data_IF_437368213204
#
_entry.id   IF_437368213204
#
_cell.length_a   1.000
_cell.length_b   1.000
_cell.length_c   1.000
_cell.angle_alpha   90.00
_cell.angle_beta   90.00
_cell.angle_gamma   90.00
#
_symmetry.space_group_name_H-M   'P 1'
#
loop_
_entity.id
_entity.type
_entity.pdbx_description
1 polymer ?
#
# COMPACT_ATOMS: atom_id res chain seq x y z
N UNK A 1 3.14 -5.06 -21.24
CA UNK A 1 4.68 -4.24 -20.74
C UNK A 1 3.85 -3.45 -19.36
N UNK A 2 4.29 -3.93 -18.43
CA UNK A 2 4.28 -3.56 -17.10
C UNK A 2 4.92 -2.64 -17.49
N UNK A 3 4.54 -1.06 -17.17
CA UNK A 3 5.36 -0.33 -17.35
C UNK A 3 6.37 -0.29 -16.09
N UNK A 4 7.57 -0.27 -16.58
CA UNK A 4 8.35 -0.29 -15.23
C UNK A 4 8.31 0.78 -14.06
N UNK A 5 8.23 0.29 -13.06
CA UNK A 5 8.17 0.95 -11.79
C UNK A 5 9.24 2.29 -11.48
N UNK A 6 9.12 3.46 -11.94
CA UNK A 6 10.43 4.68 -11.97
C UNK A 6 10.47 5.24 -10.40
N UNK A 7 9.23 4.95 -9.89
CA UNK A 7 9.12 5.59 -8.81
C UNK A 7 8.93 4.71 -7.50
N UNK A 8 9.24 5.06 -5.99
CA UNK A 8 9.24 4.04 -5.04
C UNK A 8 8.88 4.76 -3.80
N UNK A 9 8.46 4.77 -2.91
CA UNK A 9 7.94 5.38 -1.49
C UNK A 9 8.95 4.52 -0.46
N UNK A 10 9.28 6.22 0.21
CA UNK A 10 10.31 5.57 1.35
C UNK A 10 9.63 4.46 2.23
N UNK A 11 8.09 4.24 2.63
CA UNK A 11 7.99 3.26 2.89
C UNK A 11 7.35 1.78 2.42
N UNK A 12 8.13 1.58 1.12
CA UNK A 12 8.18 0.52 0.40
C UNK A 12 8.70 -0.96 0.98
N UNK A 13 9.60 -0.61 1.36
CA UNK A 13 10.08 -1.51 2.29
C UNK A 13 9.20 -2.53 3.70
N UNK A 14 8.79 -1.44 3.74
CA UNK A 14 7.24 -1.37 4.93
C UNK A 14 6.20 -2.30 4.83
N UNK A 15 5.44 -1.88 3.76
CA UNK A 15 4.58 -2.31 3.20
C UNK A 15 5.07 -3.59 2.63
N UNK A 16 5.96 -4.21 1.91
CA UNK A 16 6.14 -5.41 1.52
C UNK A 16 6.63 -6.60 2.81
N UNK A 17 7.05 -6.13 3.73
CA UNK A 17 6.73 -6.73 5.41
C UNK A 17 5.45 -6.95 5.85
N UNK A 18 4.82 -6.22 5.62
CA UNK A 18 3.20 -6.17 5.66
C UNK A 18 2.43 -7.08 4.73
N UNK A 19 2.76 -7.68 3.74
CA UNK A 19 2.27 -8.47 2.79
C UNK A 19 2.17 -7.86 1.47
N UNK A 20 2.27 -7.01 1.27
CA UNK A 20 1.64 -6.41 0.38
C UNK A 20 2.85 -6.35 -1.06
N UNK A 21 1.95 -6.83 -2.50
CA UNK A 21 3.12 -7.07 -3.30
C UNK A 21 3.02 -6.06 -4.07
N UNK A 22 3.00 -4.40 -3.67
CA UNK A 22 3.42 -2.82 -4.71
C UNK A 22 2.62 -3.32 -5.81
N UNK A 23 1.47 -2.46 -6.28
CA UNK A 23 1.28 -2.58 -7.61
C UNK A 23 1.12 -1.34 -8.62
N UNK A 24 1.74 -0.85 -9.58
CA UNK A 24 1.62 0.22 -10.64
C UNK A 24 0.13 1.16 -10.33
N UNK A 25 0.50 2.00 -9.46
CA UNK A 25 -0.16 3.43 -9.40
C UNK A 25 0.86 4.77 -10.00
N UNK A 26 0.84 5.32 -11.67
CA UNK A 26 1.40 6.37 -12.22
C UNK A 26 2.72 6.08 -11.65
N UNK A 27 3.27 5.02 -11.84
CA UNK A 27 5.01 4.61 -12.32
C UNK A 27 4.92 4.52 -10.74
N UNK A 28 4.21 4.74 -9.64
CA UNK A 28 5.16 3.75 -8.54
C UNK A 28 3.83 2.72 -7.58
N UNK A 29 4.96 2.40 -6.80
CA UNK A 29 4.09 0.96 -6.63
C UNK A 29 3.87 1.37 -5.64
N UNK A 30 2.23 1.14 -5.10
CA UNK A 30 1.22 1.73 -4.04
C UNK A 30 0.82 0.05 -3.40
N UNK A 31 0.52 0.27 -1.96
CA UNK A 31 -0.16 -1.16 -1.06
C UNK A 31 -1.20 -0.80 -1.57
N UNK A 32 -1.78 -1.65 -2.13
CA UNK A 32 -3.83 -2.17 -2.47
C UNK A 32 -3.99 -2.92 -1.30
N UNK A 33 -3.01 -3.76 -0.33
CA UNK A 33 -3.90 -4.77 0.25
C UNK A 33 -2.43 -5.07 0.96
N UNK A 34 -2.78 -6.01 2.03
CA UNK A 34 -1.96 -6.19 3.15
C UNK A 34 -2.36 -7.62 3.37
N UNK A 35 -1.57 -8.57 4.44
CA UNK A 35 -2.09 -10.05 4.96
C UNK A 35 -3.30 -10.48 5.63
N UNK A 36 -3.74 -8.41 6.34
CA UNK A 36 -4.83 -8.21 7.00
C UNK A 36 -6.32 -8.16 6.23
N UNK A 37 -7.38 -8.94 7.00
CA UNK A 37 -8.23 -8.70 6.20
C UNK A 37 -9.06 -7.18 6.03
N UNK A 38 -9.01 -7.03 4.97
CA UNK A 38 -9.76 -5.33 4.21
C UNK A 38 -10.80 -5.26 4.90
N UNK A 39 -11.90 -5.62 5.33
CA UNK A 39 -13.27 -5.17 5.97
C UNK A 39 -12.52 -5.17 7.71
N UNK A 40 -11.73 -5.74 8.38
CA UNK A 40 -10.98 -4.94 9.22
C UNK A 40 -10.21 -4.05 9.50
N UNK A 41 -9.15 -4.11 8.00
CA UNK A 41 -8.51 -2.47 8.07
C UNK A 41 -9.31 -1.37 7.55
N UNK A 42 -10.46 -1.52 7.20
CA UNK A 42 -11.75 -0.13 6.55
C UNK A 42 -12.53 0.26 7.73
N UNK A 43 -12.79 -0.87 9.00
CA UNK A 43 -13.48 -0.39 9.89
C UNK A 43 -12.55 0.30 11.02
N UNK A 44 -11.11 -0.13 10.98
CA UNK A 44 -10.07 0.48 12.00
C UNK A 44 -9.98 1.62 11.59
N UNK A 45 -10.31 2.51 10.09
CA UNK A 45 -10.19 3.66 9.70
C UNK A 45 -11.31 4.55 10.12
N UNK A 46 -12.63 3.76 10.85
CA UNK A 46 -13.79 4.07 10.97
C UNK A 46 -14.12 4.27 12.34
N UNK A 47 -13.70 3.64 13.15
CA UNK A 47 -13.36 3.25 14.54
C UNK A 47 -12.82 3.29 15.43
N UNK A 48 -11.47 3.72 14.79
CA UNK A 48 -10.29 3.81 15.61
C UNK A 48 -9.17 4.77 14.43
N UNK A 49 -8.34 4.01 13.91
CA UNK A 49 -7.05 4.65 13.33
C UNK A 49 -6.61 4.10 12.34
N UNK A 50 -6.39 4.61 10.89
CA UNK A 50 -5.34 4.16 9.78
C UNK A 50 -4.57 4.95 9.37
N UNK A 51 -3.73 4.36 9.12
CA UNK A 51 -2.25 5.02 8.40
C UNK A 51 -2.70 4.70 6.44
N UNK A 52 -1.93 5.74 6.04
CA UNK A 52 -2.18 5.73 5.01
C UNK A 52 -0.78 6.44 3.99
N UNK A 53 -0.03 5.37 3.27
CA UNK A 53 0.87 6.23 2.44
C UNK A 53 0.25 6.64 1.42
N UNK A 54 0.28 8.14 0.88
CA UNK A 54 -0.43 8.86 0.02
C UNK A 54 0.86 9.81 -0.65
N UNK A 55 2.01 8.96 -0.77
CA UNK A 55 3.13 9.91 -1.48
C UNK A 55 3.31 9.80 -2.80
N UNK A 56 2.47 8.99 -3.82
CA UNK A 56 2.37 8.62 -5.04
C UNK A 56 1.89 9.80 -5.52
#
# INVERSE_FOLDING_TARGET
>A
MSEELSRESKLASRHRVLGSGLEDWNGMGVAWSYDSNPEDEHDAIREAAGLFDVSA
#
